data_IF_076437299005
#
_entry.id   IF_076437299005
#
_cell.length_a   1.000
_cell.length_b   1.000
_cell.length_c   1.000
_cell.angle_alpha   90.00
_cell.angle_beta   90.00
_cell.angle_gamma   90.00
#
_symmetry.space_group_name_H-M   'P 1'
#
loop_
_entity.id
_entity.type
_entity.pdbx_description
1 polymer ?
#
# COMPACT_ATOMS: atom_id res chain seq x y z
N UNK A 1 10.85 -2.52 9.83
CA UNK A 1 11.76 -1.60 10.07
C UNK A 1 13.92 -2.37 10.14
N UNK A 2 13.36 -2.87 11.19
CA UNK A 2 14.87 -3.27 11.93
C UNK A 2 15.57 -4.15 11.13
N UNK A 3 14.64 -5.30 10.01
CA UNK A 3 15.16 -6.39 9.55
C UNK A 3 16.03 -5.74 7.88
N UNK A 4 15.10 -4.54 7.28
CA UNK A 4 15.52 -3.86 6.03
C UNK A 4 17.09 -3.26 6.45
N UNK A 5 16.50 -1.98 7.62
CA UNK A 5 18.25 -1.42 7.83
C UNK A 5 19.11 -2.19 8.01
N UNK A 6 19.23 -3.62 8.99
CA UNK A 6 20.32 -4.02 8.90
C UNK A 6 20.68 -4.94 8.20
N UNK A 7 19.94 -5.05 6.59
CA UNK A 7 20.16 -5.80 5.64
C UNK A 7 20.85 -5.10 4.57
N UNK A 8 20.43 -3.56 4.47
CA UNK A 8 20.46 -2.24 3.45
C UNK A 8 22.05 -2.43 3.30
N UNK A 9 22.99 -2.39 4.13
CA UNK A 9 24.36 -2.23 4.17
C UNK A 9 25.24 -3.26 3.13
N UNK A 10 24.17 -4.26 3.12
CA UNK A 10 24.89 -5.87 2.49
C UNK A 10 24.74 -5.51 1.00
N UNK A 11 23.69 -5.03 0.99
CA UNK A 11 23.02 -4.82 -0.64
C UNK A 11 23.93 -3.84 -0.98
N UNK A 12 25.05 -2.88 -0.68
CA UNK A 12 25.99 -1.82 -1.30
C UNK A 12 27.41 -2.60 -1.91
N UNK A 13 27.25 -3.81 -0.71
CA UNK A 13 28.33 -4.24 -1.08
C UNK A 13 28.09 -5.77 -1.99
N UNK A 14 27.26 -6.62 -1.93
CA UNK A 14 27.18 -7.76 -2.62
C UNK A 14 26.31 -7.69 -3.61
N UNK A 15 25.42 -6.60 -4.16
CA UNK A 15 24.65 -6.92 -5.21
C UNK A 15 23.64 -7.12 -5.24
N UNK A 16 22.95 -7.26 -3.94
CA UNK A 16 21.72 -8.29 -3.94
C UNK A 16 20.86 -7.37 -4.01
N UNK A 17 20.11 -8.08 -5.01
CA UNK A 17 18.56 -7.10 -5.50
C UNK A 17 17.52 -6.67 -4.44
N UNK A 18 17.28 -5.09 -4.71
CA UNK A 18 16.59 -4.71 -3.77
C UNK A 18 15.09 -5.25 -4.03
N UNK A 19 14.64 -5.15 -4.98
CA UNK A 19 13.26 -6.22 -4.94
C UNK A 19 13.36 -7.26 -4.29
N UNK A 20 14.96 -8.15 -4.18
CA UNK A 20 14.34 -9.47 -3.46
C UNK A 20 14.62 -9.48 -1.47
N UNK A 21 15.00 -8.26 -1.28
CA UNK A 21 15.30 -7.63 -0.35
C UNK A 21 14.08 -7.55 0.54
N UNK A 22 13.10 -6.79 -0.49
CA UNK A 22 11.58 -6.23 -0.07
C UNK A 22 10.75 -7.19 0.27
N UNK A 23 11.21 -8.17 -0.53
CA UNK A 23 10.37 -9.24 -0.77
C UNK A 23 10.23 -10.47 0.77
N UNK A 24 11.99 -10.70 1.18
CA UNK A 24 12.28 -11.32 2.34
C UNK A 24 11.99 -10.60 3.33
N UNK A 25 12.16 -8.70 3.34
CA UNK A 25 11.71 -8.17 4.43
C UNK A 25 10.07 -8.28 4.79
N UNK A 26 9.30 -8.71 3.70
CA UNK A 26 7.43 -8.81 3.59
C UNK A 26 7.06 -10.58 4.55
N UNK A 27 8.16 -10.88 4.04
CA UNK A 27 8.03 -12.45 4.27
C UNK A 27 8.06 -11.97 5.56
N UNK A 28 9.49 -12.29 6.29
CA UNK A 28 10.00 -11.95 7.25
C UNK A 28 8.30 -11.64 8.31
N UNK A 29 8.28 -10.32 8.38
CA UNK A 29 6.79 -9.51 8.78
C UNK A 29 5.60 -10.13 8.88
N UNK A 30 5.39 -10.87 7.67
CA UNK A 30 4.75 -12.21 7.81
C UNK A 30 4.30 -13.27 8.77
N UNK A 31 5.52 -13.70 8.77
CA UNK A 31 6.30 -14.54 9.66
C UNK A 31 6.37 -14.33 11.10
N UNK A 32 6.50 -13.02 11.34
CA UNK A 32 6.29 -12.47 12.84
C UNK A 32 4.91 -12.24 13.43
N UNK A 33 4.30 -11.60 12.71
CA UNK A 33 2.47 -11.54 12.99
C UNK A 33 1.70 -13.20 13.19
N UNK A 34 2.14 -13.89 12.24
CA UNK A 34 1.46 -14.72 11.90
C UNK A 34 2.14 -16.20 13.33
N UNK A 35 3.30 -16.09 13.74
CA UNK A 35 3.80 -16.65 15.25
C UNK A 35 3.34 -16.25 16.21
N UNK A 36 3.20 -14.43 16.24
CA UNK A 36 2.61 -13.90 17.33
C UNK A 36 0.92 -14.23 17.61
N UNK A 37 0.10 -14.14 16.28
CA UNK A 37 -1.03 -15.06 16.21
C UNK A 37 -1.15 -16.52 17.05
N UNK A 38 -0.31 -16.73 16.61
CA UNK A 38 -0.33 -18.63 17.61
C UNK A 38 0.24 -18.70 19.22
N UNK A 39 1.19 -17.93 19.39
CA UNK A 39 1.50 -17.74 20.85
C UNK A 39 0.93 -16.73 21.94
N UNK A 40 -0.50 -15.97 21.22
CA UNK A 40 -0.96 -15.61 22.40
C UNK A 40 -2.67 -15.71 21.53
N UNK A 41 -3.41 -16.16 22.71
CA UNK A 41 -5.03 -16.86 22.05
C UNK A 41 -5.83 -15.46 21.87
N UNK A 42 -5.28 -14.38 22.34
CA UNK A 42 -6.36 -12.80 22.00
C UNK A 42 -5.78 -12.42 20.88
N UNK A 43 -5.12 -12.63 19.87
CA UNK A 43 -4.53 -12.05 18.53
C UNK A 43 -4.57 -12.92 17.68
N UNK A 44 -5.37 -14.24 17.74
CA UNK A 44 -6.19 -15.44 17.04
C UNK A 44 -6.64 -14.61 15.59
N UNK A 45 -5.85 -15.50 14.57
CA UNK A 45 -6.32 -14.73 13.46
C UNK A 45 -5.91 -13.20 12.90
N UNK A 46 -5.51 -12.58 13.91
CA UNK A 46 -4.61 -11.35 12.91
C UNK A 46 -3.93 -10.89 12.43
N UNK A 47 -4.31 -10.08 11.25
CA UNK A 47 -3.54 -9.90 9.76
C UNK A 47 -3.82 -8.32 10.09
N UNK A 48 -2.93 -8.11 9.05
CA UNK A 48 -3.11 -6.66 8.58
C UNK A 48 -2.38 -6.22 7.02
N UNK A 49 -2.52 -5.23 6.61
CA UNK A 49 -1.96 -5.08 4.84
C UNK A 49 -0.77 -4.77 5.03
N UNK A 50 -0.26 -4.29 4.69
CA UNK A 50 1.46 -3.96 4.36
C UNK A 50 2.32 -3.34 2.92
N UNK A 51 2.32 -1.52 3.22
CA UNK A 51 2.74 -0.81 1.82
C UNK A 51 4.26 -0.93 2.22
N UNK A 52 5.16 -1.07 1.51
CA UNK A 52 6.62 -0.68 1.55
C UNK A 52 7.07 0.32 0.27
N UNK A 53 7.97 0.90 0.44
CA UNK A 53 8.54 2.13 -0.54
C UNK A 53 9.85 1.83 0.09
N UNK A 54 10.43 1.65 -0.76
CA UNK A 54 11.87 2.22 -1.02
C UNK A 54 12.42 2.61 -1.81
N UNK A 55 12.82 3.96 -1.60
CA UNK A 55 13.33 5.26 -2.98
C UNK A 55 14.80 4.93 -2.79
N UNK A 56 15.66 4.48 -4.39
CA UNK A 56 17.00 4.35 -4.36
C UNK A 56 17.71 5.25 -5.76
N UNK A 57 18.02 5.95 -5.53
CA UNK A 57 18.77 6.62 -6.88
C UNK A 57 17.50 7.19 -7.93
N UNK A 58 17.08 6.75 -8.67
CA UNK A 58 15.96 7.50 -9.94
C UNK A 58 14.58 6.43 -9.25
N UNK A 59 14.82 5.58 -8.84
CA UNK A 59 13.71 4.73 -8.46
C UNK A 59 13.05 4.58 -7.45
N UNK A 60 11.79 3.47 -7.25
CA UNK A 60 11.46 3.08 -6.03
C UNK A 60 10.70 1.89 -6.33
N UNK A 61 11.15 1.22 -5.44
CA UNK A 61 11.02 -0.32 -5.15
C UNK A 61 9.67 -0.25 -4.34
N UNK A 62 8.75 -1.18 -4.53
CA UNK A 62 6.95 -1.41 -4.10
C UNK A 62 7.02 -2.89 -3.56
N UNK A 63 6.97 -2.51 -2.37
CA UNK A 63 6.24 -4.65 -1.73
C UNK A 63 4.65 -4.22 -1.70
N UNK A 64 3.90 -5.09 -1.70
CA UNK A 64 2.57 -5.00 -1.57
C UNK A 64 1.67 -5.71 -0.99
N UNK A 65 1.34 -5.95 0.05
CA UNK A 65 0.56 -7.10 0.63
C UNK A 65 -1.14 -6.48 1.01
N UNK A 66 -2.29 -6.64 0.34
CA UNK A 66 -3.20 -5.96 1.06
C UNK A 66 -4.24 -5.19 -0.06
N UNK A 67 -5.66 -4.35 0.30
CA UNK A 67 -5.79 -3.52 -0.25
C UNK A 67 -5.38 -1.55 0.06
N UNK A 68 -4.52 -1.49 1.06
CA UNK A 68 -4.21 -0.38 1.00
C UNK A 68 -3.39 0.01 -0.18
N UNK A 69 -3.36 1.14 -0.78
CA UNK A 69 -3.14 1.64 -2.16
C UNK A 69 -2.19 2.44 -1.97
N UNK A 70 -1.36 2.77 -2.97
CA UNK A 70 0.05 3.58 -3.49
C UNK A 70 -0.54 4.59 -4.99
N UNK A 71 -0.37 5.36 -4.71
CA UNK A 71 -0.74 6.37 -5.90
C UNK A 71 0.90 7.00 -6.27
N UNK A 72 0.75 7.14 -7.84
CA UNK A 72 1.77 8.32 -8.11
C UNK A 72 1.34 9.61 -8.60
N UNK A 73 1.26 10.98 -8.49
CA UNK A 73 0.95 11.95 -9.15
C UNK A 73 1.92 12.30 -9.93
N UNK A 74 2.30 12.16 -11.21
CA UNK A 74 3.40 13.25 -12.35
C UNK A 74 2.85 13.66 -13.17
N UNK A 75 3.20 15.23 -13.30
CA UNK A 75 2.63 15.82 -14.46
C UNK A 75 1.51 16.08 -14.12
N UNK A 76 0.35 16.15 -14.69
CA UNK A 76 -1.10 16.58 -14.20
C UNK A 76 -1.67 14.76 -14.21
N UNK A 77 -1.25 13.84 -14.24
CA UNK A 77 -1.88 12.31 -13.79
C UNK A 77 -1.68 11.62 -12.69
N UNK A 78 -2.92 11.30 -11.79
CA UNK A 78 -2.66 10.52 -10.90
C UNK A 78 -2.84 8.77 -11.01
N UNK A 79 -2.13 7.90 -10.42
CA UNK A 79 -2.11 6.74 -11.16
C UNK A 79 -2.03 5.80 -9.75
N UNK A 80 -2.57 4.61 -9.68
CA UNK A 80 -2.38 4.05 -8.68
C UNK A 80 -1.40 3.21 -9.35
N UNK A 81 -0.32 2.52 -8.21
CA UNK A 81 0.79 1.49 -8.68
C UNK A 81 0.43 0.03 -8.03
N UNK A 82 -0.23 -0.07 -7.05
CA UNK A 82 -1.04 -1.22 -6.62
C UNK A 82 -2.06 -1.80 -7.17
N UNK A 83 -1.95 -2.95 -6.96
CA UNK A 83 -3.37 -3.95 -7.06
C UNK A 83 -3.99 -4.63 -6.31
N UNK A 84 -5.42 -3.98 -5.76
CA UNK A 84 -5.64 -4.69 -3.87
C UNK A 84 -6.05 -6.05 -4.46
N UNK A 85 -5.24 -6.69 -3.41
CA UNK A 85 -5.67 -8.17 -3.13
C UNK A 85 -6.94 -8.53 -2.28
N UNK A 86 -8.16 -7.84 -3.13
CA UNK A 86 -9.88 -8.06 -2.72
C UNK A 86 -9.92 -8.83 -3.69
N UNK A 87 -11.18 -9.45 -2.81
CA UNK A 87 -12.08 -10.43 -4.05
C UNK A 87 -12.80 -9.89 -4.88
N UNK A 88 -13.53 -8.81 -5.14
CA UNK A 88 -14.30 -8.00 -5.92
C UNK A 88 -12.78 -7.53 -6.66
N UNK A 89 -11.33 -7.00 -6.90
CA UNK A 89 -10.38 -6.87 -7.91
C UNK A 89 -10.02 -8.22 -9.07
N UNK A 90 -10.58 -9.45 -8.06
CA UNK A 90 -10.14 -10.58 -8.79
C UNK A 90 -11.33 -10.67 -9.65
N UNK A 91 -12.53 -10.97 -9.22
CA UNK A 91 -13.76 -10.54 -10.05
C UNK A 91 -13.49 -9.39 -11.11
N UNK A 92 -13.09 -8.59 -11.41
CA UNK A 92 -13.00 -7.48 -11.93
C UNK A 92 -11.58 -8.12 -13.37
N UNK A 93 -10.78 -8.62 -12.22
CA UNK A 93 -9.39 -9.20 -13.60
C UNK A 93 -10.10 -10.40 -14.17
N UNK A 94 -11.23 -10.69 -13.88
CA UNK A 94 -11.59 -12.49 -14.25
C UNK A 94 -12.70 -11.54 -15.29
N UNK A 95 -13.15 -10.55 -15.56
CA UNK A 95 -14.38 -10.10 -16.35
C UNK A 95 -15.57 -10.44 -15.58
N UNK A 96 -15.79 -10.85 -14.75
CA UNK A 96 -17.30 -11.37 -13.77
C UNK A 96 -17.87 -10.06 -13.80
N UNK A 97 -16.94 -8.90 -12.97
CA UNK A 97 -17.93 -7.85 -13.07
C UNK A 97 -17.33 -6.63 -13.39
N UNK A 98 -17.98 -5.71 -13.85
CA UNK A 98 -17.77 -4.41 -13.71
C UNK A 98 -16.75 -3.50 -12.42
N UNK A 99 -16.16 -2.29 -12.62
CA UNK A 99 -15.38 -1.87 -12.34
C UNK A 99 -16.82 -0.98 -11.09
N UNK A 100 -17.83 -0.67 -11.98
CA UNK A 100 -18.74 0.25 -10.98
C UNK A 100 -19.43 -1.21 -9.58
N UNK A 101 -19.70 -2.12 -10.73
CA UNK A 101 -20.40 -2.63 -9.43
C UNK A 101 -19.73 -3.68 -8.83
N UNK A 102 -18.13 -3.05 -8.90
CA UNK A 102 -17.43 -3.70 -7.58
C UNK A 102 -17.35 -2.63 -6.47
N UNK A 103 -17.48 -1.05 -6.88
CA UNK A 103 -17.82 -0.62 -5.50
C UNK A 103 -18.90 -1.10 -4.77
N UNK A 104 -19.92 -1.33 -5.01
CA UNK A 104 -20.80 -1.54 -4.43
C UNK A 104 -21.26 -3.08 -3.84
N UNK A 105 -20.35 -3.68 -4.18
CA UNK A 105 -20.17 -5.30 -4.33
C UNK A 105 -20.72 -5.39 -2.51
N UNK A 106 -21.20 -6.59 -2.15
CA UNK A 106 -21.58 -6.71 -0.72
C UNK A 106 -20.14 -7.71 0.28
N UNK A 107 -19.31 -7.97 -0.87
CA UNK A 107 -17.73 -8.50 -0.38
C UNK A 107 -16.61 -7.33 -0.72
N UNK A 108 -17.05 -6.32 -1.01
CA UNK A 108 -15.91 -5.05 -1.52
C UNK A 108 -14.62 -5.48 -0.52
N UNK A 109 -14.74 -5.85 0.72
CA UNK A 109 -13.78 -5.05 1.89
C UNK A 109 -13.38 -6.63 1.94
N UNK A 110 -14.08 -7.58 1.26
CA UNK A 110 -13.31 -9.12 1.62
C UNK A 110 -11.81 -8.84 1.00
N UNK A 111 -10.74 -9.58 1.82
CA UNK A 111 -9.07 -10.11 1.35
C UNK A 111 -9.11 -11.20 1.24
N UNK A 112 -8.25 -11.24 0.10
CA UNK A 112 -7.73 -12.35 -0.84
C UNK A 112 -6.45 -12.12 -0.39
N UNK A 113 -5.55 -11.55 0.44
CA UNK A 113 -4.23 -12.22 0.83
C UNK A 113 -4.11 -10.75 1.69
N UNK A 114 -3.39 -11.22 3.28
CA UNK A 114 -3.18 -10.01 4.05
C UNK A 114 -2.15 -10.83 5.02
N UNK A 115 -1.22 -10.27 5.87
CA UNK A 115 -0.15 -10.47 6.45
C UNK A 115 -0.69 -10.96 7.76
N UNK A 116 0.23 -12.33 7.96
CA UNK A 116 -0.45 -12.96 9.43
C UNK A 116 -1.77 -13.25 9.41
N UNK A 117 -2.31 -13.80 8.62
CA UNK A 117 -3.33 -14.63 8.45
C UNK A 117 -3.55 -16.28 7.68
N UNK A 118 -1.76 -16.22 7.05
CA UNK A 118 -1.39 -17.80 7.14
C UNK A 118 0.26 -17.72 6.64
N UNK A 119 1.03 -18.95 7.02
CA UNK A 119 2.44 -19.05 7.22
C UNK A 119 3.19 -18.62 6.43
N UNK A 120 2.58 -18.56 5.20
CA UNK A 120 2.99 -17.60 4.04
C UNK A 120 2.39 -17.06 3.06
N UNK A 121 3.53 -15.71 2.78
CA UNK A 121 2.51 -14.81 1.83
C UNK A 121 3.45 -14.46 1.00
N UNK A 122 3.15 -14.62 -0.50
CA UNK A 122 3.93 -14.14 -1.63
C UNK A 122 3.44 -12.61 -1.74
N UNK A 123 4.55 -11.58 -1.87
CA UNK A 123 4.41 -10.34 -1.82
C UNK A 123 4.09 -9.84 -3.40
N UNK A 124 3.73 -8.73 -3.59
CA UNK A 124 3.89 -7.96 -4.95
C UNK A 124 4.87 -7.16 -5.00
N UNK A 125 6.23 -7.59 -5.80
CA UNK A 125 6.94 -6.25 -5.78
C UNK A 125 7.36 -5.83 -6.72
N UNK A 126 7.42 -4.54 -7.22
CA UNK A 126 7.73 -3.65 -8.61
C UNK A 126 8.45 -2.71 -8.10
N UNK A 127 9.07 -2.37 -9.21
CA UNK A 127 10.11 -1.22 -9.58
C UNK A 127 9.43 -0.24 -10.27
N UNK A 128 9.68 1.14 -10.30
CA UNK A 128 9.45 1.89 -10.91
C UNK A 128 10.08 3.05 -10.91
N UNK A 129 9.97 4.02 -12.18
CA UNK A 129 10.82 5.45 -11.74
C UNK A 129 9.94 6.14 -11.09
N UNK A 130 10.80 6.83 -9.97
CA UNK A 130 10.62 8.02 -9.32
C UNK A 130 11.83 9.57 -9.05
N UNK A 131 10.60 10.16 -10.21
CA UNK A 131 11.52 11.22 -11.25
C UNK A 131 11.27 12.78 -10.16
N UNK A 132 12.13 14.32 -10.46
CA UNK A 132 12.09 14.86 -9.49
C UNK A 132 10.48 15.80 -10.25
N UNK A 133 9.50 15.96 -9.32
CA UNK A 133 8.51 17.03 -8.94
C UNK A 133 7.47 15.60 -9.24
N UNK A 134 7.95 13.92 -8.99
CA UNK A 134 6.79 13.21 -8.42
C UNK A 134 6.59 13.20 -6.97
N UNK A 135 5.31 12.77 -6.75
CA UNK A 135 4.58 12.75 -5.76
C UNK A 135 3.76 11.13 -5.78
N UNK A 136 4.43 10.84 -4.25
CA UNK A 136 3.66 9.14 -3.69
C UNK A 136 2.43 9.55 -2.83
N UNK A 137 1.73 8.62 -3.15
CA UNK A 137 0.52 8.44 -1.92
C UNK A 137 0.47 7.37 -1.63
N UNK A 138 0.61 6.94 -0.14
CA UNK A 138 0.29 5.60 0.20
C UNK A 138 -0.76 6.07 1.38
N UNK A 139 -2.19 4.88 0.66
CA UNK A 139 -3.28 4.82 2.10
C UNK A 139 -3.79 4.01 2.55
N UNK A 140 -4.49 3.86 3.61
CA UNK A 140 -5.19 3.14 4.03
C UNK A 140 -6.57 2.78 2.69
N UNK A 141 -7.76 2.22 2.96
CA UNK A 141 -8.83 2.04 2.12
C UNK A 141 -9.96 2.91 2.86
N UNK A 142 -9.89 3.59 4.52
CA UNK A 142 -10.47 4.28 4.72
C UNK A 142 -10.44 5.55 4.24
N UNK A 143 -9.51 6.17 3.68
CA UNK A 143 -9.13 6.96 2.53
C UNK A 143 -9.96 7.06 1.50
N UNK A 144 -9.65 5.88 0.63
CA UNK A 144 -10.36 5.69 -0.81
C UNK A 144 -11.61 5.51 -0.91
N UNK A 145 -11.84 5.13 0.42
CA UNK A 145 -13.73 4.79 0.11
C UNK A 145 -14.14 6.32 0.41
N UNK A 146 -13.72 7.04 0.87
CA UNK A 146 -14.42 8.73 0.96
C UNK A 146 -14.05 9.32 0.20
N UNK A 147 -12.86 9.11 -0.87
CA UNK A 147 -11.93 10.46 -1.39
C UNK A 147 -11.45 10.01 -2.54
N UNK A 148 -12.73 10.40 -3.72
CA UNK A 148 -12.13 10.16 -5.02
C UNK A 148 -10.68 10.60 -5.72
N UNK A 149 -10.03 10.36 -6.51
CA UNK A 149 -8.85 9.62 -7.12
C UNK A 149 -8.77 11.10 -7.93
N UNK A 150 -9.37 12.07 -7.72
CA UNK A 150 -9.69 13.14 -8.27
C UNK A 150 -9.55 14.30 -7.30
N UNK A 151 -10.14 13.96 -6.37
CA UNK A 151 -10.20 14.93 -5.25
C UNK A 151 -8.37 15.24 -4.47
N UNK A 152 -7.72 13.04 -4.61
CA UNK A 152 -6.70 13.67 -3.94
C UNK A 152 -5.59 14.30 -4.96
N UNK A 153 -5.70 13.87 -6.04
CA UNK A 153 -4.99 14.51 -7.19
C UNK A 153 -5.23 16.28 -6.58
N UNK A 154 -6.44 16.57 -7.08
CA UNK A 154 -6.24 18.32 -6.41
C UNK A 154 -5.54 18.25 -5.32
N UNK A 155 -5.54 18.27 -4.34
CA UNK A 155 -5.50 18.38 -3.53
C UNK A 155 -4.12 18.50 -3.19
N UNK A 156 -3.53 17.20 -3.57
CA UNK A 156 -1.87 16.88 -3.78
C UNK A 156 -1.30 17.72 -4.50
N UNK A 157 -1.64 18.36 -5.39
CA UNK A 157 -0.99 19.15 -6.82
C UNK A 157 -1.65 20.60 -5.87
N UNK A 158 -2.38 21.54 -5.75
CA UNK A 158 -2.00 22.47 -4.96
C UNK A 158 -1.96 22.59 -3.62
N UNK A 159 -1.50 21.86 -2.49
CA UNK A 159 -0.77 22.00 -1.75
C UNK A 159 -0.29 20.35 -1.01
N UNK A 160 0.94 20.21 -1.49
CA UNK A 160 1.51 19.10 -1.34
C UNK A 160 2.19 18.90 -0.01
N UNK A 161 2.32 19.59 0.93
CA UNK A 161 3.23 19.43 1.90
C UNK A 161 1.90 19.54 3.21
N UNK A 162 0.48 20.22 2.95
CA UNK A 162 -0.12 20.06 3.84
C UNK A 162 -1.57 19.02 3.09
N UNK A 163 -1.33 18.24 2.20
CA UNK A 163 -2.34 17.30 1.49
C UNK A 163 -2.81 16.25 2.22
N UNK A 164 -1.82 15.48 3.01
CA UNK A 164 -1.68 14.70 3.81
C UNK A 164 -2.96 14.63 5.30
N UNK A 165 -2.31 16.02 5.75
CA UNK A 165 -3.47 16.73 6.65
C UNK A 165 -5.34 16.75 6.22
N UNK A 166 -4.98 17.57 5.22
CA UNK A 166 -6.24 17.97 4.16
C UNK A 166 -6.79 16.41 4.10
N UNK A 167 -6.05 15.62 3.44
CA UNK A 167 -6.91 14.21 2.88
C UNK A 167 -7.32 13.65 4.24
N UNK A 168 -7.27 13.16 5.26
CA UNK A 168 -7.57 12.53 6.70
C UNK A 168 -8.89 13.51 6.67
N UNK A 169 -8.40 14.82 7.09
CA UNK A 169 -10.19 16.09 6.92
C UNK A 169 -11.26 15.61 6.57
N UNK A 170 -10.86 15.33 5.15
CA UNK A 170 -11.95 15.58 4.21
C UNK A 170 -12.36 14.47 4.57
N UNK A 171 -11.79 13.21 4.57
CA UNK A 171 -12.26 11.62 4.75
C UNK A 171 -13.06 11.75 6.28
N UNK A 172 -12.76 12.12 7.36
CA UNK A 172 -13.50 12.42 8.31
C UNK A 172 -14.78 13.04 8.88
N UNK A 173 -15.01 13.91 7.79
CA UNK A 173 -15.74 14.73 7.43
C UNK A 173 -17.09 14.40 6.31
N UNK A 174 -16.40 12.88 5.59
CA UNK A 174 -17.45 12.47 4.94
C UNK A 174 -17.80 11.04 6.10
N UNK A 175 -17.45 10.96 7.21
CA UNK A 175 -17.78 10.06 8.29
C UNK A 175 -17.21 9.30 8.66
N UNK A 176 -15.90 9.33 8.24
CA UNK A 176 -14.72 8.53 8.77
C UNK A 176 -14.84 6.93 9.66
N UNK A 177 -15.53 6.40 8.10
CA UNK A 177 -16.34 5.05 8.52
C UNK A 177 -14.84 3.79 9.14
N UNK A 178 -14.18 4.11 8.97
CA UNK A 178 -12.57 3.53 9.15
C UNK A 178 -11.26 4.24 9.60
N UNK A 179 -10.42 3.63 9.77
CA UNK A 179 -8.71 4.03 10.24
C UNK A 179 -8.60 4.67 8.71
N UNK A 180 -7.82 6.13 9.14
CA UNK A 180 -6.94 6.54 7.63
C UNK A 180 -6.00 6.88 8.10
N UNK A 181 -4.76 5.86 7.07
CA UNK A 181 -3.33 6.90 7.32
C UNK A 181 -3.25 7.26 5.87
N UNK A 182 -2.49 8.23 5.87
CA UNK A 182 -1.56 8.50 4.56
C UNK A 182 -0.79 8.83 4.87
N UNK A 183 0.77 8.86 4.24
CA UNK A 183 1.87 8.72 3.85
C UNK A 183 2.17 9.83 2.70
N UNK A 184 2.70 10.96 2.41
CA UNK A 184 2.73 11.30 1.23
C UNK A 184 4.61 11.38 0.98
N UNK A 185 5.14 11.46 0.01
CA UNK A 185 6.64 11.68 -0.34
C UNK A 185 6.65 12.16 -1.40
N UNK A 186 7.57 13.45 -1.48
CA UNK A 186 7.89 14.25 -2.88
C UNK A 186 9.15 14.28 -2.87
N UNK A 187 9.39 14.26 -3.90
CA UNK A 187 11.23 13.83 -4.37
C UNK A 187 11.33 15.64 -5.31
N UNK A 188 11.82 16.82 -4.68
CA UNK A 188 12.38 18.23 -4.90
C UNK A 188 13.74 17.80 -5.87
#
# INVERSE_FOLDING_TARGET
RKYLTNNFNTITHDRINIEELIRSSMEYANMVVFEKSKEIPELEGMGTTLELVLSYGNKIYIGHVGDSRIYRVRKNIIRKLTTDHSYVEKLVKEGTITREEAENHPKKNMLMKALGCTPYVEPDVTTKGFLKGDVLLLTSDGLTNMVSNQEIYDIVTNDVINAGTKLVELANDRGGYDNITVVIVYND
#
